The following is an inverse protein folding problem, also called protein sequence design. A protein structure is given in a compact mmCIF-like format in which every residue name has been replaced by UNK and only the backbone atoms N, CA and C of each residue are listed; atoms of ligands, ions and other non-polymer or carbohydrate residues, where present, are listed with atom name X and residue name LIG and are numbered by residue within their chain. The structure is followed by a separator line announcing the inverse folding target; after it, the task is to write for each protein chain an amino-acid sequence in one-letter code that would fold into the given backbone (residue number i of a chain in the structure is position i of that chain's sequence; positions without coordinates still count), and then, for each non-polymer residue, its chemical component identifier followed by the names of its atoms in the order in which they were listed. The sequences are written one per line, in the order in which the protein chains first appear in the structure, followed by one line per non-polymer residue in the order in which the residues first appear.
data_IF_095804700977
#
_entry.id   IF_095804700977
#
_cell.length_a   1.000
_cell.length_b   1.000
_cell.length_c   1.000
_cell.angle_alpha   90.00
_cell.angle_beta   90.00
_cell.angle_gamma   90.00
#
_symmetry.space_group_name_H-M   'P 1'
#
loop_
_entity.id
_entity.type
_entity.pdbx_description
1 polymer ?
#
# COMPACT_ATOMS: atom_id res chain seq x y z
N UNK A 1 -0.79 8.50 13.63
CA UNK A 1 -1.26 7.92 14.51
C UNK A 1 -1.44 6.90 13.05
N UNK A 2 -0.86 6.08 12.57
CA UNK A 2 -1.46 5.32 11.44
C UNK A 2 -2.42 4.08 11.86
N UNK A 3 -3.31 3.83 11.64
CA UNK A 3 -4.24 2.70 11.93
C UNK A 3 -3.59 1.91 12.16
N UNK A 4 -3.25 1.09 13.48
CA UNK A 4 -2.72 0.00 13.92
C UNK A 4 -3.65 -0.96 13.02
N UNK A 5 -3.30 -1.89 12.55
CA UNK A 5 -3.85 -2.76 12.04
C UNK A 5 -3.98 -4.34 12.85
N UNK A 6 -4.12 -4.38 14.10
CA UNK A 6 -3.55 -5.22 14.82
C UNK A 6 -3.95 -6.48 14.75
N UNK A 7 -5.51 -6.95 13.45
CA UNK A 7 -5.90 -8.30 13.75
C UNK A 7 -5.48 -8.64 12.45
N UNK A 8 -4.45 -8.30 11.70
CA UNK A 8 -3.97 -8.91 10.31
C UNK A 8 -3.19 -9.98 10.44
N UNK A 9 -3.09 -10.91 11.31
CA UNK A 9 -2.47 -12.03 12.02
C UNK A 9 -2.75 -13.16 10.99
N UNK A 10 -3.54 -12.86 9.99
CA UNK A 10 -3.70 -14.28 9.10
C UNK A 10 -4.09 -14.08 7.30
N UNK A 11 -3.38 -13.67 6.85
CA UNK A 11 -3.42 -13.41 5.42
C UNK A 11 -1.75 -14.03 4.87
N UNK A 12 -1.22 -15.22 4.86
CA UNK A 12 0.02 -15.91 4.75
C UNK A 12 0.38 -15.37 3.07
N UNK A 13 -0.59 -14.83 2.41
CA UNK A 13 -0.38 -14.83 0.98
C UNK A 13 -0.71 -13.29 0.35
N UNK A 14 -0.29 -12.43 1.97
CA UNK A 14 -0.72 -10.53 1.17
C UNK A 14 0.76 -10.23 1.47
N UNK A 15 1.16 -9.19 -0.10
CA UNK A 15 2.22 -8.54 0.43
C UNK A 15 1.89 -7.30 0.35
N UNK A 16 2.97 -6.31 1.40
CA UNK A 16 2.69 -5.10 1.77
C UNK A 16 4.06 -4.12 1.05
N UNK A 17 2.94 -3.34 0.38
CA UNK A 17 4.05 -2.46 -0.36
C UNK A 17 3.86 -0.59 0.05
N UNK A 18 5.25 -0.39 0.63
CA UNK A 18 5.20 0.89 0.96
C UNK A 18 5.42 1.62 0.53
N UNK A 19 5.02 3.10 0.27
CA UNK A 19 5.31 4.12 -0.11
C UNK A 19 5.75 5.76 0.70
N UNK A 20 6.48 6.72 0.52
CA UNK A 20 6.50 7.73 1.36
C UNK A 20 7.36 8.57 0.92
N UNK A 21 6.35 10.04 0.92
CA UNK A 21 6.84 11.61 0.59
C UNK A 21 6.93 12.15 1.67
N UNK A 22 7.73 13.46 1.28
CA UNK A 22 7.86 14.56 2.64
C UNK A 22 6.84 15.22 2.01
N UNK A 23 6.19 16.16 3.39
CA UNK A 23 5.60 16.87 3.10
C UNK A 23 3.47 16.18 3.10
N UNK A 24 2.80 17.50 3.26
CA UNK A 24 1.52 16.60 3.06
C UNK A 24 1.05 16.43 1.46
N UNK A 25 0.39 15.25 1.35
CA UNK A 25 0.14 14.62 -0.16
C UNK A 25 -0.87 14.28 -0.02
N UNK A 26 -1.86 15.03 -1.58
CA UNK A 26 -3.36 14.47 -1.97
C UNK A 26 -3.15 12.86 -2.15
N UNK A 27 -4.42 12.16 -1.69
CA UNK A 27 -4.20 10.88 -1.96
C UNK A 27 -4.05 10.05 -3.29
N UNK A 28 -4.53 10.49 -4.37
CA UNK A 28 -4.84 10.35 -5.97
C UNK A 28 -3.18 10.15 -6.20
N UNK A 29 -2.53 11.32 -5.91
CA UNK A 29 -1.13 11.47 -6.44
C UNK A 29 -0.37 10.75 -5.48
N UNK A 30 -0.56 10.65 -4.38
CA UNK A 30 0.62 9.23 -3.57
C UNK A 30 0.03 8.08 -4.13
N UNK A 31 -1.11 7.50 -4.35
CA UNK A 31 -1.43 6.30 -5.38
C UNK A 31 -0.95 5.90 -6.44
N UNK A 32 -1.08 7.20 -7.52
CA UNK A 32 -0.25 7.19 -8.62
C UNK A 32 1.05 6.93 -8.33
N UNK A 33 1.92 7.39 -8.13
CA UNK A 33 3.24 7.72 -7.77
C UNK A 33 3.96 6.64 -7.14
N UNK A 34 3.32 5.85 -6.20
CA UNK A 34 3.54 4.72 -5.83
C UNK A 34 3.63 3.48 -6.34
N UNK A 35 2.10 3.50 -6.96
CA UNK A 35 1.87 2.16 -8.13
C UNK A 35 3.06 2.52 -9.41
N UNK A 36 2.81 3.91 -9.42
CA UNK A 36 4.62 3.78 -10.96
C UNK A 36 5.57 2.97 -10.37
N UNK A 37 5.90 3.42 -9.22
CA UNK A 37 7.38 2.85 -8.47
C UNK A 37 6.73 1.47 -8.09
N UNK A 38 5.41 0.57 -7.88
CA UNK A 38 5.52 -0.80 -8.20
C UNK A 38 5.32 -1.55 -8.98
N UNK A 39 5.25 -1.02 -10.10
CA UNK A 39 4.35 -1.44 -11.60
C UNK A 39 5.46 -2.93 -11.87
N UNK A 40 6.66 -2.64 -11.46
CA UNK A 40 7.29 -3.57 -11.82
C UNK A 40 6.97 -5.25 -10.97
N UNK A 41 7.05 -4.72 -10.01
CA UNK A 41 6.37 -5.87 -8.75
C UNK A 41 4.60 -6.56 -9.10
N UNK A 42 4.09 -5.44 -9.38
CA UNK A 42 2.75 -5.92 -9.73
C UNK A 42 2.14 -6.74 -10.79
N UNK A 43 3.13 -6.08 -11.64
CA UNK A 43 2.93 -6.97 -13.56
C UNK A 43 3.52 -8.46 -12.58
N UNK A 44 4.11 -9.17 -11.68
CA UNK A 44 4.58 -10.59 -11.89
C UNK A 44 3.31 -10.84 -11.31
N UNK A 45 2.68 -10.76 -10.48
CA UNK A 45 1.40 -11.32 -9.60
C UNK A 45 0.59 -12.12 -11.02
N UNK A 46 -0.06 -13.27 -10.93
CA UNK A 46 -0.78 -13.62 -12.02
C UNK A 46 -2.48 -14.11 -10.82
N UNK A 47 -3.18 -14.30 -11.97
CA UNK A 47 -4.80 -14.23 -11.05
C UNK A 47 -5.43 -13.24 -10.84
N UNK A 48 -6.60 -13.23 -10.43
CA UNK A 48 -7.18 -12.43 -9.50
C UNK A 48 -6.41 -11.76 -8.18
N UNK A 49 -6.28 -10.33 -7.84
CA UNK A 49 -5.36 -9.96 -6.88
C UNK A 49 -6.98 -8.97 -6.11
N UNK A 50 -6.72 -8.80 -4.76
CA UNK A 50 -7.56 -8.11 -3.89
C UNK A 50 -6.76 -6.99 -3.58
N UNK A 51 -6.90 -5.85 -3.56
CA UNK A 51 -5.67 -4.49 -3.43
C UNK A 51 -6.57 -3.50 -2.04
N UNK A 52 -6.10 -3.19 -1.31
CA UNK A 52 -6.44 -2.48 -0.19
C UNK A 52 -4.83 -1.43 0.38
N UNK A 53 -5.49 -0.16 0.21
CA UNK A 53 -4.61 0.78 0.84
C UNK A 53 -5.37 1.86 1.73
N UNK A 54 -4.55 2.05 2.65
CA UNK A 54 -4.60 2.62 3.31
C UNK A 54 -3.13 4.37 3.40
N UNK A 55 -3.45 5.70 3.92
CA UNK A 55 -2.14 6.53 4.08
C UNK A 55 -2.55 7.10 4.94
N UNK A 56 -1.41 7.78 5.87
CA UNK A 56 -1.48 8.25 7.36
C UNK A 56 -0.04 9.45 7.05
N UNK A 57 -0.36 10.80 7.92
CA UNK A 57 0.54 11.94 7.99
C UNK A 57 1.12 11.09 9.37
N UNK A 58 2.93 11.16 9.52
CA UNK A 58 3.28 10.71 10.48
C UNK A 58 4.84 11.96 10.67
N UNK A 59 5.52 12.78 11.43
CA UNK A 59 7.01 13.43 11.24
C UNK A 59 7.17 14.17 9.54
N UNK A 60 5.91 14.43 9.49
CA UNK A 60 6.05 15.21 8.08
C UNK A 60 5.77 14.99 7.08
N UNK A 61 6.13 13.36 6.79
CA UNK A 61 5.79 12.83 5.65
C UNK A 61 4.68 11.97 5.90
N UNK A 62 3.99 11.95 4.28
CA UNK A 62 2.77 11.34 3.99
C UNK A 62 3.62 9.70 3.44
N UNK A 63 2.32 8.95 3.79
CA UNK A 63 2.94 7.27 3.61
C UNK A 63 1.48 6.43 3.27
N UNK A 64 1.68 5.83 2.67
CA UNK A 64 0.76 5.13 1.52
C UNK A 64 1.15 3.14 1.51
N UNK A 65 0.20 2.80 2.86
CA UNK A 65 0.31 1.37 2.69
C UNK A 65 -0.74 0.30 1.75
N UNK A 66 -0.13 -0.24 0.91
CA UNK A 66 -1.20 -1.27 0.14
C UNK A 66 -0.86 -3.03 0.51
N UNK A 67 -1.85 -3.37 0.95
CA UNK A 67 -1.89 -4.56 0.86
C UNK A 67 -2.41 -5.22 -0.09
N UNK A 68 -1.78 -6.55 -0.97
CA UNK A 68 -1.94 -7.00 -2.38
C UNK A 68 -1.88 -8.52 -2.12
N UNK A 69 -2.72 -9.52 -2.56
CA UNK A 69 -2.72 -10.52 -2.49
C UNK A 69 -3.71 -11.35 -3.26
N UNK A 70 -4.13 -12.73 -3.72
CA UNK A 70 -5.10 -13.23 -3.95
C UNK A 70 -6.35 -12.90 -3.71
N UNK A 71 -7.16 -13.01 -4.54
CA UNK A 71 -9.00 -13.19 -4.37
C UNK A 71 -9.29 -14.56 -4.06
N UNK A 72 -8.93 -15.07 -2.95
CA UNK A 72 -9.63 -16.63 -2.51
C UNK A 72 -11.06 -15.67 -2.11
#
# INVERSE_FOLDING_TARGET
MFAYMPDYMNFYDMIVFRHEEDGKRAYDSLVQRAIQEWSSELETFTGAQKFGCNYGESNGKTTLACLVGPDH
#
